data_IF_127934423532
#
_entry.id   IF_127934423532
#
_cell.length_a   1.000
_cell.length_b   1.000
_cell.length_c   1.000
_cell.angle_alpha   90.00
_cell.angle_beta   90.00
_cell.angle_gamma   90.00
#
_symmetry.space_group_name_H-M   'P 1'
#
loop_
_entity.id
_entity.type
_entity.pdbx_description
1 polymer ?
#
# COMPACT_ATOMS: atom_id res chain seq x y z
N UNK A 1 -25.82 -22.85 -11.47
CA UNK A 1 -25.55 -22.79 -9.74
C UNK A 1 -24.65 -21.82 -9.71
N UNK A 2 -25.36 -20.14 -9.54
CA UNK A 2 -24.36 -18.81 -9.36
C UNK A 2 -24.35 -18.67 -7.91
N UNK A 3 -23.53 -18.22 -7.23
CA UNK A 3 -22.76 -18.51 -6.21
C UNK A 3 -23.37 -17.01 -5.77
N UNK A 4 -24.49 -16.39 -4.83
CA UNK A 4 -24.86 -15.19 -4.26
C UNK A 4 -24.33 -14.61 -3.81
N UNK A 5 -23.17 -13.33 -4.50
CA UNK A 5 -22.37 -12.48 -3.33
C UNK A 5 -21.42 -11.82 -3.61
N UNK A 6 -20.77 -12.14 -4.76
CA UNK A 6 -19.24 -11.86 -5.32
C UNK A 6 -20.05 -10.55 -6.91
N UNK A 7 -19.50 -9.65 -6.56
CA UNK A 7 -20.12 -9.18 -7.51
C UNK A 7 -19.22 -9.03 -8.50
N UNK A 8 -20.09 -9.35 -9.78
CA UNK A 8 -18.91 -9.82 -11.42
C UNK A 8 -18.50 -8.53 -11.52
N UNK A 9 -16.92 -9.25 -12.12
CA UNK A 9 -15.85 -8.33 -12.35
C UNK A 9 -16.40 -6.90 -13.74
N UNK A 10 -15.81 -6.11 -13.09
CA UNK A 10 -16.03 -5.00 -13.95
C UNK A 10 -14.95 -4.73 -14.82
N UNK A 11 -14.92 -4.45 -15.99
CA UNK A 11 -14.30 -4.70 -17.47
C UNK A 11 -13.26 -2.85 -17.30
N UNK A 12 -12.53 -2.86 -17.34
CA UNK A 12 -11.51 -1.52 -17.52
C UNK A 12 -10.13 -1.95 -18.24
N UNK A 13 -10.14 -0.81 -19.17
CA UNK A 13 -9.33 -0.68 -20.34
C UNK A 13 -8.22 0.42 -19.87
N UNK A 14 -7.06 -0.50 -19.64
CA UNK A 14 -5.71 0.03 -18.85
C UNK A 14 -4.51 0.01 -20.20
N UNK A 15 -3.90 1.24 -20.17
CA UNK A 15 -2.52 1.36 -21.04
C UNK A 15 -1.52 1.32 -20.40
N UNK A 16 -1.03 0.11 -20.41
CA UNK A 16 0.54 0.17 -19.91
C UNK A 16 1.57 0.32 -20.55
N UNK A 17 2.86 1.03 -19.79
CA UNK A 17 4.36 1.33 -20.34
C UNK A 17 4.60 -0.37 -21.16
N UNK A 18 4.73 -0.47 -22.27
CA UNK A 18 5.33 -1.42 -23.02
C UNK A 18 6.46 -2.43 -22.22
N UNK A 19 7.13 -2.25 -21.48
CA UNK A 19 8.28 -2.77 -21.12
C UNK A 19 7.55 -3.47 -19.60
N UNK A 20 7.01 -2.84 -18.67
CA UNK A 20 5.68 -3.11 -17.50
C UNK A 20 4.76 -4.31 -18.10
N UNK A 21 4.27 -4.19 -19.23
CA UNK A 21 3.73 -5.16 -19.60
C UNK A 21 3.99 -6.75 -19.91
N UNK A 22 5.25 -6.41 -20.36
CA UNK A 22 6.28 -7.78 -21.04
C UNK A 22 6.56 -8.10 -19.73
N UNK A 23 6.81 -7.44 -18.43
CA UNK A 23 7.28 -7.61 -17.30
C UNK A 23 5.97 -8.57 -16.57
N UNK A 24 5.22 -7.75 -16.41
CA UNK A 24 3.66 -8.45 -16.26
C UNK A 24 2.93 -9.61 -16.64
N UNK A 25 3.11 -9.63 -18.29
CA UNK A 25 3.09 -11.49 -19.00
C UNK A 25 3.96 -11.98 -18.76
N UNK A 26 5.48 -12.14 -17.88
CA UNK A 26 5.95 -12.76 -17.77
C UNK A 26 5.75 -13.39 -16.10
N UNK A 27 5.54 -12.75 -15.91
CA UNK A 27 4.81 -13.10 -14.42
C UNK A 27 3.79 -13.44 -13.93
N UNK A 28 3.10 -13.47 -14.68
CA UNK A 28 1.57 -13.79 -14.97
C UNK A 28 1.94 -15.48 -15.40
N UNK A 29 2.67 -15.37 -16.38
CA UNK A 29 3.05 -16.79 -17.24
C UNK A 29 3.65 -17.67 -16.41
N UNK A 30 4.57 -17.11 -14.95
CA UNK A 30 5.71 -18.04 -14.18
C UNK A 30 4.73 -18.16 -13.00
N UNK A 31 3.43 -17.21 -12.67
CA UNK A 31 2.82 -17.47 -11.67
C UNK A 31 1.38 -18.58 -11.55
N UNK A 32 1.07 -18.50 -12.80
CA UNK A 32 0.04 -19.17 -13.57
C UNK A 32 -1.02 -18.67 -12.73
N UNK A 33 -0.73 -17.30 -13.25
CA UNK A 33 -2.27 -16.55 -12.81
C UNK A 33 -2.56 -15.31 -14.03
N UNK A 34 -3.74 -15.02 -14.06
CA UNK A 34 -4.39 -13.36 -14.89
C UNK A 34 -2.92 -12.69 -14.83
N UNK A 35 -3.09 -11.45 -15.84
CA UNK A 35 -2.98 -10.02 -15.73
C UNK A 35 -3.56 -9.71 -14.87
N UNK A 36 -5.06 -9.52 -14.97
CA UNK A 36 -5.65 -8.95 -13.64
C UNK A 36 -5.62 -9.57 -12.16
N UNK A 37 -5.46 -10.45 -12.83
CA UNK A 37 -5.21 -10.93 -10.72
C UNK A 37 -4.11 -10.14 -9.88
N UNK A 38 -3.04 -10.40 -11.07
CA UNK A 38 -1.67 -9.91 -10.45
C UNK A 38 -2.36 -8.02 -10.23
N UNK A 39 -2.87 -7.46 -11.51
CA UNK A 39 -3.46 -6.19 -11.18
C UNK A 39 -4.14 -6.03 -9.98
N UNK A 40 -5.41 -6.85 -9.94
CA UNK A 40 -6.00 -6.36 -8.19
C UNK A 40 -5.56 -6.52 -7.18
N UNK A 41 -4.42 -7.61 -7.17
CA UNK A 41 -3.95 -7.68 -5.79
C UNK A 41 -2.42 -6.73 -5.74
N UNK A 42 -2.17 -6.20 -6.79
CA UNK A 42 -1.77 -4.88 -6.52
C UNK A 42 -2.09 -3.87 -6.03
N UNK A 43 -3.30 -3.60 -6.93
CA UNK A 43 -4.15 -2.21 -6.61
C UNK A 43 -4.75 -2.13 -4.86
N UNK A 44 -5.10 -3.75 -4.42
CA UNK A 44 -5.33 -4.12 -3.28
C UNK A 44 -4.38 -3.61 -1.99
N UNK A 45 -3.25 -4.02 -2.89
CA UNK A 45 -2.11 -3.57 -1.10
C UNK A 45 -1.86 -2.57 -1.53
N UNK A 46 -1.85 -1.51 -2.53
CA UNK A 46 -1.68 -0.18 -2.41
C UNK A 46 -2.63 0.06 -1.82
N UNK A 47 -4.10 -0.13 -1.91
CA UNK A 47 -5.43 0.64 -1.05
C UNK A 47 -5.32 0.36 0.38
N UNK A 48 -4.53 -1.06 0.26
CA UNK A 48 -4.61 -1.52 2.16
C UNK A 48 -3.44 -0.42 2.59
N UNK A 49 -2.16 0.05 2.23
CA UNK A 49 -1.01 0.29 2.61
C UNK A 49 -1.45 1.69 2.97
N UNK A 50 -2.15 2.91 2.18
CA UNK A 50 -3.13 3.85 2.01
C UNK A 50 -3.81 4.11 3.02
N UNK A 51 -4.36 2.72 3.48
CA UNK A 51 -5.55 2.49 4.76
C UNK A 51 -5.11 2.27 5.69
N UNK A 52 -3.55 1.81 6.15
CA UNK A 52 -3.24 1.80 7.24
C UNK A 52 -2.53 3.29 7.31
N UNK A 53 -1.50 3.97 6.53
CA UNK A 53 -1.21 5.19 6.67
C UNK A 53 -2.54 6.12 7.94
N UNK A 54 -2.96 6.22 6.51
CA UNK A 54 -4.39 7.17 7.53
C UNK A 54 -4.83 6.68 9.19
N UNK A 55 -4.86 5.23 9.11
CA UNK A 55 -4.96 5.38 10.17
C UNK A 55 -3.96 5.13 11.56
N UNK A 56 -2.80 5.64 11.06
CA UNK A 56 -1.68 5.45 11.88
C UNK A 56 -1.43 7.44 12.19
N UNK A 57 -2.08 7.86 11.23
CA UNK A 57 -2.10 9.32 11.13
C UNK A 57 -3.26 9.94 12.44
N UNK A 58 -4.25 9.22 12.58
CA UNK A 58 -5.27 9.62 13.25
C UNK A 58 -5.18 8.81 14.84
N UNK A 59 -4.54 7.50 14.75
CA UNK A 59 -3.98 7.56 15.75
C UNK A 59 -3.05 8.17 16.43
N UNK A 60 -1.93 9.18 16.20
CA UNK A 60 -1.10 10.04 16.15
C UNK A 60 -1.77 10.96 16.62
N UNK A 61 -2.93 11.74 15.88
CA UNK A 61 -3.20 12.96 15.77
C UNK A 61 -3.41 13.41 17.51
N UNK A 62 -3.45 12.45 18.64
CA UNK A 62 -3.73 13.21 19.88
C UNK A 62 -2.24 13.08 21.06
N UNK A 63 -1.11 12.71 19.99
CA UNK A 63 0.78 12.70 20.43
C UNK A 63 0.29 14.31 20.73
N UNK A 64 1.29 14.47 21.60
CA UNK A 64 1.42 15.84 22.46
C UNK A 64 2.99 15.60 21.22
N UNK A 65 2.93 16.91 20.15
CA UNK A 65 3.95 17.43 19.61
C UNK A 65 4.96 18.06 20.40
N UNK A 66 6.51 17.26 20.71
CA UNK A 66 7.51 17.59 21.33
C UNK A 66 8.04 18.52 20.67
N UNK A 67 8.64 19.77 21.25
CA UNK A 67 9.34 20.73 20.64
C UNK A 67 10.93 20.18 20.46
N UNK A 68 11.36 20.49 19.22
CA UNK A 68 12.70 19.92 18.93
C UNK A 68 13.98 20.22 20.42
N UNK A 69 13.96 21.66 20.82
CA UNK A 69 14.86 22.02 22.14
C UNK A 69 14.67 20.90 23.38
N UNK A 70 13.53 20.44 23.47
CA UNK A 70 12.99 19.69 24.98
C UNK A 70 13.41 18.56 24.27
N UNK A 71 13.69 18.05 23.14
CA UNK A 71 14.23 16.48 22.82
C UNK A 71 15.67 16.78 22.91
N UNK A 72 16.47 17.98 22.52
CA UNK A 72 17.55 18.33 22.68
C UNK A 72 18.48 18.18 24.42
N UNK A 73 17.65 19.14 25.09
CA UNK A 73 17.76 18.88 26.44
C UNK A 73 17.86 17.85 27.27
N UNK A 74 16.84 16.75 26.96
CA UNK A 74 16.37 15.57 26.99
C UNK A 74 17.74 14.28 26.29
N UNK A 75 18.29 14.92 24.96
CA UNK A 75 19.68 13.81 25.12
C UNK A 75 20.92 14.26 25.54
N UNK A 76 20.96 15.48 25.87
CA UNK A 76 22.36 16.01 26.85
C UNK A 76 21.86 15.26 27.97
N UNK A 77 20.83 15.42 28.87
CA UNK A 77 20.71 15.11 30.06
C UNK A 77 21.18 13.30 30.03
N UNK A 78 20.81 12.56 29.34
CA UNK A 78 21.29 10.83 28.90
C UNK A 78 22.15 10.64 28.43
N UNK A 79 23.64 11.71 28.28
CA UNK A 79 24.55 11.74 27.24
C UNK A 79 25.15 11.26 26.39
N UNK A 80 23.99 11.08 25.15
CA UNK A 80 23.64 10.40 23.84
C UNK A 80 24.61 11.71 23.34
N UNK A 81 24.31 12.60 23.88
CA UNK A 81 25.19 14.11 23.00
C UNK A 81 25.42 14.93 23.94
#
# INVERSE_FOLDING_TARGET
MSRNGDPDPKRATIYFDPALHRALRLKAAETDRSISDLVNEAVRRDLAEDAEDLAAFEERAGEVILPFEDVLKDLKRRGVI
#
